data_IF_150837547302
#
_entry.id   IF_150837547302
#
_cell.length_a   1.000
_cell.length_b   1.000
_cell.length_c   1.000
_cell.angle_alpha   90.00
_cell.angle_beta   90.00
_cell.angle_gamma   90.00
#
_symmetry.space_group_name_H-M   'P 1'
#
loop_
_entity.id
_entity.type
_entity.pdbx_description
1 polymer ?
#
# COMPACT_ATOMS: atom_id res chain seq x y z
N UNK A 1 28.58 -1.87 68.34
CA UNK A 1 27.23 -1.83 68.64
C UNK A 1 25.96 -1.20 67.31
N UNK A 2 24.90 -1.50 67.05
CA UNK A 2 24.06 -1.55 65.56
C UNK A 2 23.38 -0.48 65.62
N UNK A 3 24.27 0.44 63.80
CA UNK A 3 23.22 1.78 63.48
C UNK A 3 22.89 1.24 62.57
N UNK A 4 21.58 1.43 62.41
CA UNK A 4 20.12 1.01 61.51
C UNK A 4 20.47 2.80 60.67
N UNK A 5 20.49 3.27 59.43
CA UNK A 5 20.16 4.20 59.07
C UNK A 5 19.66 3.56 57.31
N UNK A 6 18.03 3.79 57.33
CA UNK A 6 16.91 4.07 56.10
C UNK A 6 17.78 4.48 55.49
N UNK A 7 18.32 4.03 54.36
CA UNK A 7 18.14 5.05 52.64
C UNK A 7 16.67 4.76 51.99
N UNK A 8 16.42 5.53 51.84
CA UNK A 8 14.89 5.13 51.18
C UNK A 8 15.45 5.28 49.58
N UNK A 9 14.85 4.20 48.97
CA UNK A 9 14.79 4.10 47.50
C UNK A 9 14.12 4.91 46.96
N UNK A 10 14.98 6.73 46.11
CA UNK A 10 13.83 7.39 45.22
C UNK A 10 14.13 6.58 43.84
N UNK A 11 13.03 5.75 43.63
CA UNK A 11 12.93 5.32 42.23
C UNK A 11 12.35 6.18 41.75
N UNK A 12 13.19 7.08 40.48
CA UNK A 12 12.49 7.78 39.45
C UNK A 12 11.87 7.28 38.33
N UNK A 13 10.78 7.26 38.50
CA UNK A 13 10.24 6.18 37.02
C UNK A 13 10.33 7.57 35.82
N UNK A 14 11.04 7.29 35.20
CA UNK A 14 11.10 8.21 33.89
C UNK A 14 10.37 7.87 32.69
N UNK A 15 8.89 8.38 32.85
CA UNK A 15 7.94 7.93 32.03
C UNK A 15 8.37 8.52 30.50
N UNK A 16 9.29 7.43 29.39
CA UNK A 16 9.53 8.40 28.20
C UNK A 16 8.50 8.05 27.78
N UNK A 17 8.08 9.46 27.35
CA UNK A 17 6.54 10.29 26.11
C UNK A 17 7.17 9.60 24.53
N UNK A 18 7.19 8.16 24.42
CA UNK A 18 7.14 7.85 23.25
C UNK A 18 6.54 8.81 21.96
N UNK A 19 7.30 9.70 21.75
CA UNK A 19 6.40 10.51 20.69
C UNK A 19 6.18 9.70 19.48
N UNK A 20 5.06 9.30 19.43
CA UNK A 20 4.40 8.13 17.63
C UNK A 20 4.75 9.11 16.83
N UNK A 21 5.56 8.71 15.57
CA UNK A 21 5.67 9.16 14.31
C UNK A 21 4.47 9.08 13.84
N UNK A 22 3.67 10.72 14.19
CA UNK A 22 2.85 11.25 12.63
C UNK A 22 3.67 11.13 11.62
N UNK A 23 3.12 9.87 10.49
CA UNK A 23 3.25 10.10 9.43
C UNK A 23 2.90 11.20 8.78
N UNK A 24 3.38 12.40 7.75
CA UNK A 24 2.60 13.22 7.32
C UNK A 24 1.69 13.04 6.21
N UNK A 25 0.55 13.67 6.30
CA UNK A 25 -0.74 13.55 5.50
C UNK A 25 -0.01 13.58 4.16
N UNK A 26 -0.52 11.77 3.09
CA UNK A 26 0.27 12.37 1.60
C UNK A 26 -0.76 13.40 1.14
N UNK A 27 0.01 14.18 0.59
CA UNK A 27 -0.50 15.18 -0.45
C UNK A 27 -1.17 14.23 -1.74
N UNK A 28 -2.77 14.50 -1.76
CA UNK A 28 -2.86 13.95 -2.54
C UNK A 28 -2.33 14.52 -4.06
N UNK A 29 -2.04 13.58 -4.73
CA UNK A 29 -1.32 14.30 -6.29
C UNK A 29 -1.91 13.36 -7.15
N UNK A 30 -3.31 14.28 -7.10
CA UNK A 30 -4.40 13.85 -8.32
C UNK A 30 -3.89 14.91 -9.61
N UNK A 31 -3.30 13.73 -10.34
CA UNK A 31 -2.76 14.50 -11.89
C UNK A 31 -3.96 14.80 -12.68
N UNK A 32 -4.40 15.63 -13.70
CA UNK A 32 -5.28 15.55 -14.66
C UNK A 32 -5.14 13.51 -15.54
N UNK A 33 -5.43 13.00 -15.52
CA UNK A 33 -5.36 12.15 -16.44
C UNK A 33 -5.58 9.91 -15.39
N UNK A 34 -5.96 10.12 -13.83
CA UNK A 34 -6.53 8.96 -13.50
C UNK A 34 -7.38 7.90 -14.50
N UNK A 35 -6.82 6.75 -14.32
CA UNK A 35 -7.86 6.21 -15.08
C UNK A 35 -8.35 4.88 -14.51
N UNK A 36 -9.90 5.15 -14.55
CA UNK A 36 -10.76 4.18 -13.79
C UNK A 36 -11.08 2.99 -14.61
N UNK A 37 -10.76 1.88 -14.08
CA UNK A 37 -11.59 0.75 -14.80
C UNK A 37 -12.28 0.03 -13.37
N UNK A 38 -13.43 0.39 -13.86
CA UNK A 38 -14.67 -0.32 -13.10
C UNK A 38 -15.76 -1.47 -14.09
N UNK A 39 -15.53 -2.31 -13.46
CA UNK A 39 -16.58 -3.43 -14.08
C UNK A 39 -16.23 -5.26 -13.45
N UNK A 40 -16.76 -6.39 -13.95
CA UNK A 40 -16.64 -7.35 -14.11
C UNK A 40 -16.12 -8.38 -15.16
N UNK A 41 -15.14 -8.89 -14.78
CA UNK A 41 -14.66 -9.76 -16.28
C UNK A 41 -14.09 -9.03 -17.39
N UNK A 42 -13.61 -7.98 -17.27
CA UNK A 42 -12.83 -6.72 -18.14
C UNK A 42 -11.35 -6.85 -18.36
N UNK A 43 -11.23 -7.32 -19.89
CA UNK A 43 -10.17 -7.15 -19.86
C UNK A 43 -9.53 -5.58 -20.65
N UNK A 44 -8.74 -4.84 -20.16
CA UNK A 44 -8.24 -3.91 -20.89
C UNK A 44 -6.64 -3.36 -20.76
N UNK A 45 -6.01 -2.65 -21.35
CA UNK A 45 -4.57 -2.09 -21.92
C UNK A 45 -4.70 -0.77 -21.83
N UNK A 46 -4.56 -0.35 -20.59
CA UNK A 46 -4.09 1.10 -20.30
C UNK A 46 -2.41 1.83 -20.64
N UNK A 47 -2.73 3.39 -21.18
CA UNK A 47 -1.11 4.26 -20.81
C UNK A 47 -1.50 4.79 -19.44
N UNK A 48 -0.81 4.39 -18.41
CA UNK A 48 -0.61 5.40 -16.94
C UNK A 48 -0.23 6.71 -17.31
N UNK A 49 0.61 7.29 -17.99
CA UNK A 49 0.84 8.48 -18.23
C UNK A 49 1.63 9.32 -17.00
N UNK A 50 1.95 8.85 -16.20
CA UNK A 50 1.88 9.43 -14.22
C UNK A 50 0.87 9.64 -13.85
N UNK A 51 -0.09 8.87 -14.20
CA UNK A 51 -1.40 9.03 -13.03
C UNK A 51 -1.47 8.06 -12.30
N UNK A 52 -3.15 7.86 -11.53
CA UNK A 52 -3.28 6.83 -11.08
C UNK A 52 -4.48 6.28 -11.92
N UNK A 53 -3.94 4.81 -11.33
CA UNK A 53 -4.42 3.86 -12.09
C UNK A 53 -5.42 3.16 -11.09
N UNK A 54 -6.99 3.34 -11.38
CA UNK A 54 -7.57 2.77 -10.08
C UNK A 54 -8.81 1.57 -10.63
N UNK A 55 -8.60 0.62 -10.32
CA UNK A 55 -9.17 -0.77 -10.67
C UNK A 55 -10.05 -1.32 -9.62
N UNK A 56 -11.86 -1.36 -9.72
CA UNK A 56 -12.48 -1.37 -9.05
C UNK A 56 -13.89 -2.77 -9.63
N UNK A 57 -14.13 -4.05 -8.93
CA UNK A 57 -14.99 -4.84 -9.32
C UNK A 57 -14.23 -5.87 -8.96
N UNK A 58 -14.90 -7.06 -10.10
CA UNK A 58 -14.16 -8.28 -10.01
C UNK A 58 -13.74 -9.46 -11.00
N UNK A 59 -12.60 -9.92 -11.11
CA UNK A 59 -12.00 -10.75 -12.48
C UNK A 59 -11.29 -9.87 -13.34
N UNK A 60 -11.35 -8.53 -13.12
CA UNK A 60 -10.87 -7.54 -14.08
C UNK A 60 -9.30 -8.09 -14.56
N UNK A 61 -9.11 -7.89 -15.98
CA UNK A 61 -7.35 -8.04 -16.22
C UNK A 61 -6.90 -6.57 -17.07
N UNK A 62 -6.02 -6.05 -16.19
CA UNK A 62 -5.22 -4.87 -16.52
C UNK A 62 -4.05 -5.18 -16.50
N UNK A 63 -3.66 -4.64 -17.97
CA UNK A 63 -2.23 -4.44 -18.77
C UNK A 63 -2.29 -2.64 -18.27
N UNK A 64 -1.24 -2.00 -17.40
CA UNK A 64 -0.83 -0.80 -17.63
C UNK A 64 0.35 -0.18 -18.08
N UNK A 65 0.86 0.17 -19.15
CA UNK A 65 1.88 0.94 -19.91
C UNK A 65 2.31 1.76 -19.12
N UNK A 66 3.21 2.06 -18.97
CA UNK A 66 4.41 3.35 -18.75
C UNK A 66 4.28 3.16 -17.40
N UNK A 67 4.46 4.73 -17.19
CA UNK A 67 4.80 4.48 -15.31
C UNK A 67 3.64 4.65 -14.82
N UNK A 68 2.75 4.53 -13.84
CA UNK A 68 2.03 4.89 -13.23
C UNK A 68 2.35 5.40 -11.75
N UNK A 69 2.21 6.45 -11.23
CA UNK A 69 1.79 7.16 -10.09
C UNK A 69 1.54 6.31 -9.15
N UNK A 70 0.36 5.94 -8.93
CA UNK A 70 -0.22 4.88 -8.05
C UNK A 70 -1.13 3.56 -8.67
N UNK A 71 -1.14 2.69 -8.01
CA UNK A 71 -2.40 1.66 -8.50
C UNK A 71 -2.89 1.39 -6.81
N UNK A 72 -4.11 1.10 -7.40
CA UNK A 72 -5.29 1.22 -6.27
C UNK A 72 -6.33 0.21 -6.79
N UNK A 73 -5.89 -1.09 -6.21
CA UNK A 73 -7.21 -1.89 -6.73
C UNK A 73 -8.21 -2.47 -5.78
N UNK A 74 -9.35 -2.41 -5.80
CA UNK A 74 -10.61 -3.18 -5.33
C UNK A 74 -11.26 -3.78 -5.36
N UNK A 75 -11.94 -5.09 -4.94
CA UNK A 75 -13.17 -5.53 -4.30
C UNK A 75 -12.27 -6.83 -4.92
N UNK A 76 -12.76 -8.21 -5.72
CA UNK A 76 -12.28 -9.48 -5.96
C UNK A 76 -12.08 -10.01 -7.12
N UNK A 77 -10.44 -10.77 -7.16
CA UNK A 77 -9.82 -11.68 -7.96
C UNK A 77 -9.42 -10.85 -9.60
N UNK A 78 -9.13 -9.68 -9.14
CA UNK A 78 -8.42 -8.89 -10.14
C UNK A 78 -6.99 -8.83 -10.32
N UNK A 79 -6.72 -9.19 -11.71
CA UNK A 79 -5.52 -9.18 -12.00
C UNK A 79 -4.64 -7.83 -12.67
N UNK A 80 -3.43 -7.15 -12.34
CA UNK A 80 -2.86 -5.66 -13.14
C UNK A 80 -1.70 -6.39 -12.85
N UNK A 81 -1.18 -6.01 -14.28
CA UNK A 81 0.13 -6.14 -14.75
C UNK A 81 0.66 -4.54 -15.30
N UNK A 82 1.41 -4.26 -14.53
CA UNK A 82 2.04 -2.91 -14.71
C UNK A 82 3.59 -3.03 -15.18
N UNK A 83 3.82 -1.92 -15.74
CA UNK A 83 4.95 -1.51 -16.11
C UNK A 83 6.26 -1.10 -14.75
N UNK A 84 5.62 -0.26 -14.93
CA UNK A 84 6.31 0.67 -13.08
C UNK A 84 5.78 1.37 -12.71
N UNK A 85 5.68 1.41 -11.46
CA UNK A 85 5.13 2.13 -10.30
C UNK A 85 5.90 2.66 -9.40
N UNK A 86 6.05 3.93 -9.19
CA UNK A 86 6.56 4.92 -8.77
C UNK A 86 6.22 5.31 -7.21
N UNK A 87 4.82 5.25 -6.74
CA UNK A 87 4.80 5.93 -5.46
C UNK A 87 4.28 4.56 -4.53
N UNK A 88 2.92 4.15 -4.81
CA UNK A 88 2.43 2.88 -3.90
C UNK A 88 1.32 1.84 -4.71
N UNK A 89 1.57 1.27 -4.26
CA UNK A 89 0.10 -0.05 -4.84
C UNK A 89 -0.78 -0.24 -3.66
N UNK A 90 -2.17 0.16 -3.76
CA UNK A 90 -2.94 -0.25 -2.40
C UNK A 90 -3.81 -1.29 -2.66
N UNK A 91 -3.84 -2.31 -2.59
CA UNK A 91 -4.77 -3.48 -2.57
C UNK A 91 -6.14 -3.61 -1.37
N UNK A 92 -7.11 -3.24 -1.81
CA UNK A 92 -7.93 -3.65 -1.06
C UNK A 92 -8.93 -5.32 -1.55
N UNK A 93 -9.25 -5.86 -0.58
CA UNK A 93 -10.15 -6.48 -1.20
C UNK A 93 -9.41 -8.01 -1.17
N UNK A 94 -9.59 -9.23 -1.72
CA UNK A 94 -9.14 -10.45 -1.66
C UNK A 94 -8.65 -11.18 -3.45
N UNK A 95 -7.79 -12.00 -3.29
CA UNK A 95 -7.38 -12.65 -4.46
C UNK A 95 -6.53 -11.78 -5.60
N UNK A 96 -6.45 -10.56 -5.26
CA UNK A 96 -5.79 -9.66 -5.84
C UNK A 96 -4.16 -9.69 -6.31
N UNK A 97 -4.12 -9.95 -7.75
CA UNK A 97 -2.69 -10.23 -8.29
C UNK A 97 -2.26 -9.06 -8.81
N UNK A 98 -1.66 -8.41 -8.09
CA UNK A 98 -0.69 -7.28 -9.10
C UNK A 98 0.72 -7.99 -9.27
N UNK A 99 1.09 -7.11 -10.57
CA UNK A 99 2.40 -7.61 -10.93
C UNK A 99 3.19 -5.96 -11.24
N UNK A 100 4.07 -5.78 -10.89
CA UNK A 100 5.16 -4.63 -11.57
C UNK A 100 6.24 -4.99 -12.04
N UNK A 101 6.78 -3.97 -12.74
CA UNK A 101 8.11 -4.72 -14.06
C UNK A 101 9.24 -3.90 -12.91
N UNK A 102 9.12 -2.74 -12.96
CA UNK A 102 10.00 -1.74 -12.34
C UNK A 102 9.26 -0.88 -11.51
N UNK A 103 10.51 0.17 -10.60
CA UNK A 103 9.85 1.47 -9.74
C UNK A 103 10.55 0.36 -8.26
N UNK A 104 9.75 1.24 -7.21
CA UNK A 104 9.98 0.98 -5.68
C UNK A 104 8.60 1.68 -5.14
N UNK A 105 7.47 1.21 -5.60
CA UNK A 105 6.21 1.97 -4.55
C UNK A 105 6.06 0.85 -3.51
N UNK A 106 5.57 2.12 -2.49
CA UNK A 106 5.39 1.18 -1.39
C UNK A 106 4.22 0.43 -1.28
N UNK A 107 4.33 -1.35 -0.78
CA UNK A 107 3.33 -1.92 -0.97
C UNK A 107 2.26 -2.00 0.39
N UNK A 108 1.11 -1.68 0.05
CA UNK A 108 -0.10 -1.33 1.12
C UNK A 108 -1.00 -2.42 0.41
N UNK A 109 -0.96 -3.79 1.35
CA UNK A 109 -2.11 -5.00 1.68
C UNK A 109 -3.08 -4.54 2.58
N UNK A 110 -3.83 -3.92 2.18
CA UNK A 110 -5.28 -3.59 3.30
C UNK A 110 -6.06 -4.86 3.26
N UNK A 111 -6.11 -5.97 2.50
CA UNK A 111 -6.83 -7.47 2.34
C UNK A 111 -6.52 -8.45 3.75
N UNK A 112 -5.12 -8.21 3.91
CA UNK A 112 -4.37 -8.86 4.67
C UNK A 112 -4.35 -8.82 6.23
N UNK A 113 -4.92 -6.84 6.48
CA UNK A 113 -5.18 -6.93 7.64
C UNK A 113 -6.51 -7.19 7.87
N UNK A 114 -7.25 -7.86 7.51
CA UNK A 114 -8.67 -8.80 7.42
C UNK A 114 -8.18 -10.06 6.96
N UNK A 115 -7.21 -10.77 7.24
CA UNK A 115 -6.95 -11.90 7.07
C UNK A 115 -7.62 -12.58 5.47
N UNK A 116 -7.32 -11.65 4.32
CA UNK A 116 -7.73 -12.10 3.21
C UNK A 116 -6.05 -11.79 2.36
N UNK A 117 -6.11 -12.85 1.46
CA UNK A 117 -4.53 -12.99 0.69
C UNK A 117 -4.77 -12.29 -0.50
N UNK A 118 -3.86 -11.56 -1.23
CA UNK A 118 -3.23 -10.96 -2.25
C UNK A 118 -2.00 -10.79 -2.59
N UNK A 119 -1.87 -11.21 -3.89
CA UNK A 119 0.12 -11.40 -4.34
C UNK A 119 0.46 -10.25 -5.08
N UNK A 120 1.14 -9.09 -4.44
CA UNK A 120 1.91 -7.77 -4.94
C UNK A 120 3.09 -8.40 -5.49
N UNK A 121 3.62 -8.92 -6.43
CA UNK A 121 5.21 -8.99 -6.61
C UNK A 121 5.63 -8.18 -7.64
N UNK A 122 6.94 -7.77 -7.73
CA UNK A 122 8.06 -7.32 -8.45
C UNK A 122 8.37 -8.54 -9.59
N UNK A 123 8.01 -8.73 -11.07
CA UNK A 123 8.58 -9.26 -11.80
C UNK A 123 9.62 -9.07 -12.63
N UNK A 124 10.17 -10.04 -13.03
CA UNK A 124 11.50 -9.27 -14.30
C UNK A 124 10.78 -8.83 -15.20
N UNK A 125 11.10 -7.81 -15.85
CA UNK A 125 10.48 -7.00 -17.19
C UNK A 125 11.54 -7.14 -18.36
#
# INVERSE_FOLDING_TARGET
>A
MKWTTVAGSLAACALAVLAGAVAPPRVAQAKNGDTHIIGQDTEQTIDCNDATLLVNGTGNVVTALGNCYAVTVMGSSNTVIADSVSHDITVYGYDQTVFYKSGQPFLWDRGRELGMTNRLQQVPG
#
